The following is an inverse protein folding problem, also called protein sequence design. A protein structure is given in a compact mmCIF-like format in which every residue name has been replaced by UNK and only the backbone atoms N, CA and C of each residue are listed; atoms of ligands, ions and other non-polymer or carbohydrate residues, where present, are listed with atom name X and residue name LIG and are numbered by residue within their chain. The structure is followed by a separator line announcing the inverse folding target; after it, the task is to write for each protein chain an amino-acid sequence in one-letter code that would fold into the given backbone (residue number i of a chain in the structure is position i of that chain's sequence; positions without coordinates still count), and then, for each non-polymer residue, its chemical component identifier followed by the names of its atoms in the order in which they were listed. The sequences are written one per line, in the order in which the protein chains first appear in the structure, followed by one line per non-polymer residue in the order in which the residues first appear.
data_IF_875867854584
#
_entry.id   IF_875867854584
#
_cell.length_a   1.000
_cell.length_b   1.000
_cell.length_c   1.000
_cell.angle_alpha   90.00
_cell.angle_beta   90.00
_cell.angle_gamma   90.00
#
_symmetry.space_group_name_H-M   'P 1'
#
loop_
_entity.id
_entity.type
_entity.pdbx_description
1 polymer ?
#
# COMPACT_ATOMS: atom_id res chain seq x y z
N UNK A 1 -20.02 22.46 -2.11
CA UNK A 1 -19.94 21.41 -1.98
C UNK A 1 -20.92 21.01 -1.46
N UNK A 2 -21.37 19.44 -1.54
CA UNK A 2 -22.19 19.10 -1.06
C UNK A 2 -21.18 18.15 0.46
N UNK A 3 -21.83 18.08 1.66
CA UNK A 3 -20.51 18.01 2.97
C UNK A 3 -20.72 16.38 3.10
N UNK A 4 -19.17 15.57 3.09
CA UNK A 4 -18.94 14.09 3.26
C UNK A 4 -18.87 13.77 4.25
N UNK A 5 -20.08 13.66 5.21
CA UNK A 5 -19.71 12.60 6.54
C UNK A 5 -18.92 11.54 7.12
N UNK A 6 -17.89 11.94 7.48
CA UNK A 6 -17.21 10.59 7.64
C UNK A 6 -17.70 10.01 9.25
N UNK A 7 -17.51 8.94 10.10
CA UNK A 7 -17.85 8.81 11.48
C UNK A 7 -17.11 9.48 12.51
N UNK A 8 -15.78 10.25 12.05
CA UNK A 8 -15.17 11.27 12.81
C UNK A 8 -15.51 12.40 12.38
N UNK A 9 -16.51 13.10 11.62
CA UNK A 9 -16.94 14.43 11.49
C UNK A 9 -16.86 14.48 10.13
N UNK A 10 -16.85 16.37 9.50
CA UNK A 10 -17.33 16.18 7.75
C UNK A 10 -15.45 16.16 7.24
N UNK A 11 -15.47 15.57 6.06
CA UNK A 11 -14.18 14.88 5.27
C UNK A 11 -12.86 16.21 5.72
N UNK A 12 -13.98 17.32 5.09
CA UNK A 12 -13.03 18.75 4.45
C UNK A 12 -12.42 19.06 5.78
N UNK A 13 -13.01 18.92 7.28
CA UNK A 13 -12.01 18.89 8.52
C UNK A 13 -11.34 17.89 8.95
N UNK A 14 -11.42 16.97 8.71
CA UNK A 14 -10.99 15.74 9.46
C UNK A 14 -9.40 15.60 8.14
N UNK A 15 -9.47 16.02 6.90
CA UNK A 15 -8.61 15.65 6.47
C UNK A 15 -7.41 16.84 6.21
N UNK A 16 -7.97 17.98 7.03
CA UNK A 16 -6.83 18.75 7.11
C UNK A 16 -6.69 19.00 8.53
N UNK A 17 -6.92 18.52 9.90
CA UNK A 17 -7.23 18.47 11.08
C UNK A 17 -7.17 16.91 11.52
N UNK A 18 -6.83 15.94 11.01
CA UNK A 18 -7.22 14.08 11.86
C UNK A 18 -6.85 14.18 12.73
N UNK A 19 -7.62 13.84 14.02
CA UNK A 19 -7.31 12.95 14.94
C UNK A 19 -6.86 11.47 14.69
N UNK A 20 -6.49 10.64 15.89
CA UNK A 20 -6.03 9.65 15.97
C UNK A 20 -6.94 8.47 15.37
N UNK A 21 -8.38 8.28 15.60
CA UNK A 21 -9.29 7.63 15.11
C UNK A 21 -9.77 7.40 13.95
N UNK A 22 -9.64 9.01 13.18
CA UNK A 22 -9.91 8.92 11.91
C UNK A 22 -8.34 8.32 10.99
N UNK A 23 -7.34 8.19 11.60
CA UNK A 23 -6.06 7.79 11.01
C UNK A 23 -6.11 6.27 11.22
N UNK A 24 -6.43 5.77 12.50
CA UNK A 24 -6.32 4.34 12.85
C UNK A 24 -7.58 3.75 12.43
N UNK A 25 -8.54 4.37 11.72
CA UNK A 25 -9.67 3.72 10.69
C UNK A 25 -9.18 2.77 9.43
N UNK A 26 -8.05 3.47 9.17
CA UNK A 26 -7.33 2.12 8.18
C UNK A 26 -7.70 0.60 8.90
N UNK A 27 -7.54 0.54 9.98
CA UNK A 27 -7.19 -1.08 10.39
C UNK A 27 -8.67 -1.64 10.36
N UNK A 28 -9.94 -0.47 10.18
CA UNK A 28 -11.25 -1.07 10.14
C UNK A 28 -11.80 -1.44 8.41
N UNK A 29 -10.67 -0.83 7.45
CA UNK A 29 -11.03 -1.20 6.01
C UNK A 29 -10.29 -2.43 5.62
N UNK A 30 -11.02 -3.62 4.92
CA UNK A 30 -10.95 -4.45 4.74
C UNK A 30 -10.06 -4.18 2.65
N UNK A 31 -8.94 -5.13 2.87
CA UNK A 31 -8.69 -4.47 0.97
C UNK A 31 -9.40 -5.07 0.79
N UNK A 32 -9.54 -4.83 -0.51
CA UNK A 32 -10.36 -5.09 -1.55
C UNK A 32 -10.35 -6.42 -1.93
N UNK A 33 -8.88 -7.07 -2.06
CA UNK A 33 -8.17 -8.42 -2.04
C UNK A 33 -9.01 -9.23 -0.74
N UNK A 34 -9.04 -9.01 0.32
CA UNK A 34 -9.85 -9.34 1.70
C UNK A 34 -10.87 -9.71 1.16
N UNK A 35 -11.82 -9.12 0.72
CA UNK A 35 -12.93 -9.08 0.64
C UNK A 35 -13.75 -9.93 -0.53
N UNK A 36 -12.80 -10.24 -1.51
CA UNK A 36 -13.28 -10.90 -2.96
C UNK A 36 -13.13 -12.32 -2.26
N UNK A 37 -12.96 -13.20 -1.36
CA UNK A 37 -13.40 -14.31 -1.05
C UNK A 37 -11.90 -14.90 -0.66
N UNK A 38 -11.19 -14.21 -0.96
CA UNK A 38 -9.61 -15.00 -1.15
C UNK A 38 -8.62 -14.47 -0.10
N UNK A 39 -8.81 -13.33 -0.06
CA UNK A 39 -7.35 -11.72 0.61
C UNK A 39 -7.62 -12.67 2.28
N UNK A 40 -8.46 -13.19 2.94
CA UNK A 40 -8.39 -13.12 3.88
C UNK A 40 -8.94 -11.98 4.88
N UNK A 41 -8.44 -11.87 6.06
CA UNK A 41 -8.87 -11.16 7.11
C UNK A 41 -7.78 -9.43 6.84
N UNK A 42 -6.83 -9.44 5.42
CA UNK A 42 -6.17 -8.30 5.49
C UNK A 42 -6.96 -6.76 5.33
N UNK A 43 -6.84 -6.03 6.15
CA UNK A 43 -7.16 -4.48 6.30
C UNK A 43 -5.84 -3.70 5.58
N UNK A 44 -6.36 -2.65 5.46
CA UNK A 44 -5.42 -1.15 4.84
C UNK A 44 -4.52 -1.03 6.26
N UNK A 45 -4.81 -0.80 7.38
CA UNK A 45 -3.69 -0.46 8.23
C UNK A 45 -2.60 -1.91 8.13
N UNK A 46 -2.86 -3.17 8.05
CA UNK A 46 -2.13 -4.59 8.01
C UNK A 46 -1.31 -4.47 7.14
N UNK A 47 -1.56 -3.87 5.60
CA UNK A 47 -0.80 -3.52 4.58
C UNK A 47 0.03 -2.40 4.82
N UNK A 48 -0.26 -0.91 5.17
CA UNK A 48 0.72 -0.37 5.14
C UNK A 48 1.60 -0.53 6.69
N UNK A 49 1.45 -1.31 7.35
CA UNK A 49 2.33 -1.97 8.29
C UNK A 49 3.44 -2.45 7.52
N UNK A 50 2.61 -3.69 6.86
CA UNK A 50 3.84 -4.59 6.01
C UNK A 50 4.33 -3.97 5.12
N UNK A 51 4.28 -2.79 4.50
CA UNK A 51 4.94 -2.16 3.86
C UNK A 51 6.05 -1.49 4.31
N UNK A 52 5.89 -0.96 5.48
CA UNK A 52 6.52 -0.01 6.18
C UNK A 52 7.82 -1.12 6.95
N UNK A 53 7.71 -2.33 7.38
CA UNK A 53 8.43 -3.36 7.44
C UNK A 53 9.39 -3.59 6.57
N UNK A 54 8.91 -3.83 5.50
CA UNK A 54 9.45 -4.12 3.86
C UNK A 54 10.38 -2.67 3.38
N UNK A 55 9.71 -2.05 3.93
CA UNK A 55 10.72 -0.85 3.22
C UNK A 55 12.31 -0.48 4.77
N UNK A 56 12.04 -0.88 5.95
CA UNK A 56 13.06 -1.78 6.38
C UNK A 56 13.88 -2.72 5.93
N UNK A 57 13.61 -3.61 5.58
CA UNK A 57 14.27 -4.35 4.64
C UNK A 57 14.78 -3.76 3.23
N UNK A 58 14.33 -3.47 2.18
CA UNK A 58 14.35 -2.39 1.59
C UNK A 58 15.60 -1.35 1.37
N UNK A 59 15.33 -0.72 2.48
CA UNK A 59 16.27 0.56 3.10
C UNK A 59 18.07 -0.36 3.45
N UNK A 60 17.79 -1.21 4.53
CA UNK A 60 18.80 -2.59 4.52
C UNK A 60 19.56 -2.55 3.60
N UNK A 61 18.96 -3.22 2.37
CA UNK A 61 19.39 -4.06 1.28
C UNK A 61 19.82 -2.75 0.10
N UNK A 62 19.66 -1.44 -0.02
CA UNK A 62 20.12 -0.74 -0.18
C UNK A 62 20.94 0.48 0.26
N UNK A 63 21.52 -0.07 1.35
CA UNK A 63 22.23 0.63 2.18
C UNK A 63 21.74 2.39 2.65
N UNK A 64 20.58 2.75 2.60
CA UNK A 64 20.17 3.73 2.41
C UNK A 64 20.46 4.62 3.96
N UNK A 65 21.12 5.63 4.12
CA UNK A 65 21.56 6.89 5.49
C UNK A 65 19.93 6.73 6.21
N UNK A 66 20.02 6.94 7.52
CA UNK A 66 19.10 6.50 8.40
C UNK A 66 17.87 7.66 7.97
N UNK A 67 18.51 8.81 8.05
CA UNK A 67 17.23 9.83 7.49
C UNK A 67 16.38 9.01 6.10
N UNK A 68 17.06 8.82 5.29
CA UNK A 68 16.41 8.60 3.86
C UNK A 68 15.43 7.06 4.48
N UNK A 69 15.94 6.31 4.88
CA UNK A 69 15.22 5.13 5.60
C UNK A 69 13.94 5.30 6.36
N UNK A 70 14.27 6.37 7.32
CA UNK A 70 13.24 7.05 8.37
C UNK A 70 12.04 7.22 7.55
N UNK A 71 12.40 8.32 5.89
CA UNK A 71 11.49 9.02 5.24
C UNK A 71 10.73 8.48 4.87
N UNK A 72 11.14 7.35 4.44
CA UNK A 72 10.51 5.84 3.12
C UNK A 72 9.88 4.96 4.04
N UNK A 73 10.22 4.62 5.55
CA UNK A 73 9.20 4.32 6.75
C UNK A 73 7.94 4.78 6.68
N UNK A 74 7.93 6.61 6.81
CA UNK A 74 6.81 7.52 7.35
C UNK A 74 6.08 7.15 6.00
N UNK A 75 6.55 7.37 4.88
CA UNK A 75 5.85 7.39 3.55
C UNK A 75 4.95 5.92 3.96
N UNK A 76 5.50 4.88 3.76
CA UNK A 76 5.16 3.72 3.79
C UNK A 76 3.90 3.24 4.60
N UNK A 77 4.00 3.85 6.27
CA UNK A 77 3.31 3.84 7.07
C UNK A 77 1.49 4.62 6.56
N UNK A 78 2.14 5.82 5.85
CA UNK A 78 0.90 6.78 5.62
C UNK A 78 0.51 6.77 4.19
N UNK A 79 1.08 6.13 3.17
CA UNK A 79 0.63 6.22 1.82
C UNK A 79 -0.65 5.92 1.13
N UNK A 80 -1.55 5.11 2.26
CA UNK A 80 -3.00 4.56 2.30
C UNK A 80 -4.02 5.30 2.71
N UNK A 81 -3.31 6.45 4.08
CA UNK A 81 -4.06 7.06 4.82
C UNK A 81 -5.60 7.53 4.00
N UNK A 82 -5.51 8.50 2.80
CA UNK A 82 -6.55 8.70 2.62
C UNK A 82 -8.03 7.14 2.37
N UNK A 83 -7.28 6.05 2.43
CA UNK A 83 -8.83 4.80 2.63
C UNK A 83 -8.91 4.88 3.46
N UNK A 84 -8.73 5.77 4.77
CA UNK A 84 -9.80 5.63 5.87
C UNK A 84 -11.23 6.01 5.94
N UNK A 85 -11.26 7.46 4.60
CA UNK A 85 -12.44 7.96 4.38
C UNK A 85 -12.90 7.10 3.03
N UNK A 86 -12.32 6.58 2.26
CA UNK A 86 -12.67 6.19 0.55
C UNK A 86 -13.17 4.66 1.07
N UNK A 87 -12.45 4.13 1.49
CA UNK A 87 -12.05 2.61 2.01
C UNK A 87 -11.30 1.93 0.69
N UNK A 88 -10.69 1.31 0.53
CA UNK A 88 -10.30 0.35 -0.62
C UNK A 88 -10.84 0.29 -2.16
N UNK A 89 -10.84 1.00 -2.71
CA UNK A 89 -11.05 1.21 -3.86
C UNK A 89 -10.08 0.27 -4.95
N UNK A 90 -10.40 -0.63 -5.74
CA UNK A 90 -9.83 -1.38 -6.62
C UNK A 90 -9.37 -0.54 -7.79
N UNK A 91 -7.98 -0.52 -7.90
CA UNK A 91 -7.32 0.46 -9.36
C UNK A 91 -8.74 0.91 -10.31
N UNK A 92 -9.34 -0.65 -11.14
CA UNK A 92 -10.07 0.14 -12.47
C UNK A 92 -11.12 0.61 -11.75
N UNK A 93 -11.95 0.33 -10.79
CA UNK A 93 -12.39 2.12 -10.22
C UNK A 93 -12.21 2.97 -10.41
N UNK A 94 -11.25 3.58 -10.40
CA UNK A 94 -10.52 4.92 -9.75
C UNK A 94 -10.47 5.82 -11.57
N UNK A 95 -11.73 6.74 -11.87
CA UNK A 95 -11.50 7.34 -12.36
C UNK A 95 -10.43 8.43 -12.19
N UNK A 96 -10.35 9.21 -13.06
CA UNK A 96 -9.06 10.41 -13.24
C UNK A 96 -9.76 11.57 -11.87
N UNK A 97 -10.69 11.68 -11.81
CA UNK A 97 -11.32 12.26 -11.31
C UNK A 97 -11.82 12.02 -9.66
N UNK A 98 -11.46 10.86 -9.09
CA UNK A 98 -11.45 9.87 -8.19
C UNK A 98 -10.44 10.00 -8.31
N UNK A 99 -8.74 9.65 -8.44
CA UNK A 99 -7.88 9.89 -8.19
C UNK A 99 -7.38 11.19 -7.99
N UNK A 100 -7.69 11.97 -8.87
CA UNK A 100 -7.48 13.61 -8.44
C UNK A 100 -7.80 13.70 -6.98
N UNK A 101 -9.06 13.70 -6.52
CA UNK A 101 -9.76 13.59 -4.81
C UNK A 101 -9.18 12.90 -4.17
N UNK A 102 -8.74 11.58 -4.03
CA UNK A 102 -7.84 10.61 -3.43
C UNK A 102 -6.65 11.75 -3.29
N UNK A 103 -5.66 11.78 -4.69
CA UNK A 103 -4.50 12.84 -3.90
C UNK A 103 -4.58 13.88 -2.88
N UNK A 104 -6.14 14.85 -3.27
CA UNK A 104 -5.59 15.70 -2.61
C UNK A 104 -6.07 15.66 -0.72
N UNK A 105 -7.16 14.67 -0.36
CA UNK A 105 -7.24 14.46 0.88
C UNK A 105 -5.86 13.60 1.19
N UNK A 106 -5.22 12.46 1.02
CA UNK A 106 -4.09 12.01 0.75
C UNK A 106 -2.81 13.58 1.05
N UNK A 107 -2.59 14.53 0.21
CA UNK A 107 -1.53 15.54 0.62
C UNK A 107 -2.53 16.42 1.76
N UNK A 108 -3.58 16.08 2.35
CA UNK A 108 -3.95 17.54 2.81
C UNK A 108 -3.79 16.71 4.44
N UNK A 109 -4.03 15.55 4.75
CA UNK A 109 -3.43 14.56 6.09
C UNK A 109 -2.37 14.61 5.94
N UNK A 110 -1.50 14.44 5.05
CA UNK A 110 0.09 14.60 5.28
C UNK A 110 0.52 16.04 5.38
N UNK A 111 -0.14 16.93 4.98
CA UNK A 111 0.53 18.36 5.08
C UNK A 111 0.43 18.36 6.77
N UNK A 112 -1.35 18.22 7.03
CA UNK A 112 -1.54 18.28 8.74
C UNK A 112 -0.44 17.40 9.76
N UNK A 113 0.05 16.36 9.22
CA UNK A 113 0.84 15.68 10.14
C UNK A 113 2.21 16.01 9.46
N UNK A 114 2.57 17.43 9.07
CA UNK A 114 3.49 17.66 8.93
C UNK A 114 4.81 16.59 7.95
N UNK A 115 4.13 15.54 7.00
CA UNK A 115 5.03 14.63 6.33
C UNK A 115 5.14 15.91 5.17
N UNK A 116 5.69 15.43 4.48
CA UNK A 116 6.52 16.04 3.30
C UNK A 116 6.57 15.16 1.80
N UNK A 117 6.00 15.28 0.55
CA UNK A 117 6.12 14.12 -0.26
C UNK A 117 7.64 14.38 -0.86
N UNK A 118 7.89 13.29 -1.40
CA UNK A 118 9.51 12.87 -1.77
C UNK A 118 9.26 12.21 -3.27
N UNK A 119 9.42 12.94 -4.26
CA UNK A 119 9.63 12.61 -5.44
C UNK A 119 10.71 11.70 -5.96
N UNK A 120 11.82 11.48 -5.14
CA UNK A 120 12.84 10.80 -5.07
C UNK A 120 12.80 9.51 -4.60
N UNK A 121 11.58 9.04 -3.46
CA UNK A 121 11.34 7.83 -2.89
C UNK A 121 9.83 7.51 -3.55
N UNK A 122 9.34 8.42 -4.16
CA UNK A 122 7.98 7.60 -4.73
C UNK A 122 8.47 6.29 -5.40
N UNK A 123 9.26 6.11 -6.38
CA UNK A 123 9.56 4.64 -7.06
C UNK A 123 9.94 3.80 -5.70
N UNK A 124 10.88 4.24 -4.72
CA UNK A 124 11.14 2.92 -3.61
C UNK A 124 9.89 2.58 -3.23
N UNK A 125 8.46 3.79 -2.79
CA UNK A 125 7.63 3.66 -2.29
C UNK A 125 6.55 2.44 -2.85
N UNK A 126 6.50 2.65 -4.00
CA UNK A 126 5.79 2.16 -5.13
C UNK A 126 6.12 0.46 -5.54
N UNK A 127 7.57 -0.08 -5.09
CA UNK A 127 8.15 -1.18 -5.24
C UNK A 127 7.53 -1.67 -3.85
N UNK A 128 7.66 -1.13 -2.71
CA UNK A 128 7.42 -1.62 -1.44
C UNK A 128 6.01 -2.00 -1.24
N UNK A 129 5.34 -1.24 -1.70
CA UNK A 129 3.89 -1.38 -1.87
C UNK A 129 3.33 -2.47 -2.79
N UNK A 130 3.97 -2.83 -3.76
CA UNK A 130 3.57 -3.83 -4.65
C UNK A 130 4.47 -5.12 -4.24
N UNK A 131 5.54 -5.03 -3.33
CA UNK A 131 5.58 -6.39 -2.71
C UNK A 131 5.15 -6.18 -1.87
N UNK A 132 4.43 -5.95 -0.99
CA UNK A 132 3.68 -5.80 0.52
C UNK A 132 2.15 -6.74 -0.48
N UNK A 133 2.04 -6.38 -1.16
CA UNK A 133 0.60 -7.02 -1.95
C UNK A 133 0.93 -8.47 -2.18
N UNK A 134 1.83 -8.45 -2.73
CA UNK A 134 2.46 -9.88 -3.13
C UNK A 134 2.78 -10.62 -2.08
N UNK A 135 3.30 -10.05 -0.95
CA UNK A 135 3.48 -10.79 0.35
C UNK A 135 2.21 -11.54 1.28
N UNK A 136 1.18 -10.62 0.86
CA UNK A 136 -0.27 -10.27 1.02
C UNK A 136 -1.13 -11.77 0.84
N UNK A 137 -0.88 -11.48 -0.90
CA UNK A 137 -0.88 -12.97 -1.39
C UNK A 137 -0.65 -14.85 -0.92
N UNK A 138 0.65 -14.07 -0.88
CA UNK A 138 1.50 -15.60 -0.23
C UNK A 138 1.13 -15.91 1.38
N UNK A 139 0.92 -14.76 2.09
CA UNK A 139 -0.23 -15.08 3.46
C UNK A 139 -1.34 -16.30 3.57
N UNK A 140 -2.08 -15.78 2.16
CA UNK A 140 -3.47 -16.38 2.17
C UNK A 140 -3.78 -17.20 1.67
N UNK A 141 -2.75 -17.91 1.03
CA UNK A 141 -2.61 -18.92 0.06
C UNK A 141 -3.33 -20.02 0.79
N UNK A 142 -3.90 -20.60 -0.17
CA UNK A 142 -4.94 -21.75 0.75
C UNK A 142 -4.42 -23.05 0.62
N UNK A 143 -4.94 -23.78 1.45
CA UNK A 143 -4.29 -25.22 1.75
C UNK A 143 -4.20 -26.29 0.52
N UNK A 144 -3.68 -27.15 0.43
CA UNK A 144 -3.39 -28.17 -0.24
C UNK A 144 -5.28 -28.40 -0.80
N UNK A 145 -5.64 -28.61 0.01
CA UNK A 145 -7.01 -29.52 0.37
C UNK A 145 -8.37 -28.94 -0.47
N UNK A 146 -7.78 -27.77 -1.10
CA UNK A 146 -8.38 -26.64 -1.69
C UNK A 146 -7.91 -26.39 -3.37
N UNK A 147 -7.58 -27.05 -4.26
CA UNK A 147 -6.82 -26.82 -5.35
C UNK A 147 -7.19 -25.70 -6.44
N UNK A 148 -8.34 -24.91 -6.13
CA UNK A 148 -9.20 -24.35 -7.45
C UNK A 148 -8.93 -23.01 -7.17
N UNK A 149 -8.35 -22.82 -5.63
CA UNK A 149 -8.09 -21.48 -4.85
C UNK A 149 -6.58 -21.34 -4.87
N UNK A 150 -6.06 -22.29 -4.80
CA UNK A 150 -4.67 -22.60 -5.09
C UNK A 150 -4.31 -22.53 -6.15
N UNK A 151 -4.58 -22.79 -7.30
CA UNK A 151 -4.56 -22.38 -8.58
C UNK A 151 -4.78 -21.01 -8.63
N UNK A 152 -5.74 -20.43 -8.47
CA UNK A 152 -6.06 -18.80 -8.90
C UNK A 152 -5.06 -17.82 -7.75
N UNK A 153 -4.67 -18.23 -6.52
CA UNK A 153 -3.93 -17.90 -6.04
C UNK A 153 -2.44 -17.85 -6.49
N UNK A 154 -2.15 -18.40 -7.34
CA UNK A 154 -0.60 -18.74 -7.55
C UNK A 154 -1.03 -17.86 -8.91
N UNK A 155 -2.14 -17.61 -9.52
CA UNK A 155 -2.15 -16.91 -11.11
C UNK A 155 -2.20 -15.56 -10.49
N UNK A 156 -2.63 -15.19 -9.20
CA UNK A 156 -2.52 -13.70 -8.92
C UNK A 156 -1.47 -13.09 -8.43
N UNK A 157 -0.62 -14.18 -7.80
CA UNK A 157 1.13 -14.01 -7.52
C UNK A 157 1.55 -13.81 -8.83
N UNK A 158 1.54 -14.40 -9.65
CA UNK A 158 2.26 -14.67 -11.14
C UNK A 158 1.83 -13.10 -11.91
N UNK A 159 0.40 -12.70 -11.88
CA UNK A 159 0.24 -11.40 -12.20
C UNK A 159 0.72 -10.03 -11.50
N UNK A 160 1.08 -10.26 -10.20
CA UNK A 160 1.61 -9.34 -9.39
C UNK A 160 3.03 -9.20 -9.17
N UNK A 161 4.27 -9.97 -9.51
CA UNK A 161 5.08 -10.46 -9.98
C UNK A 161 5.23 -9.46 -11.31
N UNK A 162 4.54 -10.22 -12.22
CA UNK A 162 4.98 -9.12 -13.56
C UNK A 162 4.44 -8.02 -13.81
N UNK A 163 3.51 -7.80 -12.61
CA UNK A 163 3.14 -5.93 -12.58
C UNK A 163 4.41 -5.61 -11.95
N UNK A 164 5.07 -5.91 -10.56
CA UNK A 164 6.81 -5.49 -9.92
C UNK A 164 7.82 -4.98 -11.21
N UNK A 165 7.45 -6.91 -11.78
CA UNK A 165 8.66 -6.76 -13.13
C UNK A 165 8.60 -5.21 -14.23
N UNK A 166 7.28 -5.15 -14.58
CA UNK A 166 6.87 -4.21 -15.28
C UNK A 166 7.38 -2.98 -14.95
N UNK A 167 6.91 -2.46 -14.20
CA UNK A 167 7.63 -1.46 -13.11
C UNK A 167 8.96 -1.23 -13.17
N UNK A 168 8.84 -2.02 -12.62
CA UNK A 168 10.85 -1.79 -12.14
C UNK A 168 11.03 -1.48 -13.81
N UNK A 169 11.27 -2.16 -14.11
CA UNK A 169 11.85 -1.97 -16.02
C UNK A 169 11.45 -0.21 -16.96
N UNK A 170 10.30 -0.35 -16.45
CA UNK A 170 9.87 1.51 -16.57
C UNK A 170 10.48 2.71 -16.00
N UNK A 171 11.24 1.68 -14.79
CA UNK A 171 11.95 2.94 -13.79
C UNK A 171 13.50 2.45 -13.76
N UNK A 172 14.03 1.28 -14.90
CA UNK A 172 15.26 1.23 -15.04
C UNK A 172 15.68 0.66 -14.24
N UNK A 173 14.75 0.13 -13.19
CA UNK A 173 15.48 -1.04 -12.41
C UNK A 173 15.63 -2.39 -12.77
N UNK A 174 17.13 -2.92 -12.54
CA UNK A 174 17.20 -4.14 -12.62
C UNK A 174 16.47 -5.67 -12.01
N UNK A 175 16.33 -6.18 -12.79
CA UNK A 175 15.38 -7.74 -12.47
C UNK A 175 16.09 -8.64 -11.66
N UNK A 176 17.33 -8.66 -11.87
CA UNK A 176 18.25 -9.70 -10.68
C UNK A 176 18.30 -8.52 -9.16
N UNK A 177 18.10 -7.58 -9.06
CA UNK A 177 18.04 -6.72 -7.88
C UNK A 177 16.63 -6.93 -7.53
N UNK A 178 15.76 -6.66 -8.12
CA UNK A 178 14.28 -7.03 -7.34
C UNK A 178 14.47 -8.77 -6.94
N UNK A 179 14.65 -9.41 -8.04
CA UNK A 179 14.57 -10.92 -7.24
C UNK A 179 15.59 -11.38 -6.64
N UNK A 180 16.62 -10.91 -6.09
CA UNK A 180 17.77 -11.53 -5.10
C UNK A 180 16.78 -10.29 -3.70
N UNK A 181 16.06 -9.72 -3.74
CA UNK A 181 15.15 -8.94 -2.85
C UNK A 181 14.40 -9.60 -2.40
N UNK A 182 13.14 -10.16 -3.09
CA UNK A 182 12.53 -11.25 -2.67
C UNK A 182 12.97 -11.97 -1.98
N UNK A 183 13.78 -12.87 -2.71
CA UNK A 183 14.54 -13.68 -1.90
C UNK A 183 15.00 -13.68 -0.74
N UNK A 184 15.48 -12.69 -0.40
CA UNK A 184 15.62 -12.42 0.88
C UNK A 184 14.39 -11.94 1.91
N UNK A 185 13.22 -11.48 1.88
CA UNK A 185 11.96 -11.88 2.29
C UNK A 185 11.17 -12.90 2.40
N UNK A 186 11.80 -13.84 1.90
CA UNK A 186 11.30 -15.36 1.64
C UNK A 186 9.79 -15.07 0.88
N UNK A 187 9.93 -14.41 -0.22
CA UNK A 187 8.72 -14.70 -1.14
C UNK A 187 9.44 -14.70 -2.53
#
# INVERSE_FOLDING_TARGET
AEDIFTPQGILEEVEHDPNLDFLLNIFNIPRAFGVSGFGGHWNVGQHSYATALIALFWSKFNRYPQAKRDHLVTLALIHDLHEAVTGDILPMFKSSVVKKQLNAIQQNIMNSLGVKPDTVLEVDLKIIDLIAFLYEIKQVSPSIMQPKKLALANTIADRQLQTIYTYCKEKNISHDKIQRFLTKLDI
#
